data_IF_866034742814
#
_entry.id   IF_866034742814
#
_cell.length_a   1.000
_cell.length_b   1.000
_cell.length_c   1.000
_cell.angle_alpha   90.00
_cell.angle_beta   90.00
_cell.angle_gamma   90.00
#
_symmetry.space_group_name_H-M   'P 1'
#
loop_
_entity.id
_entity.type
_entity.pdbx_description
1 polymer ?
#
# COMPACT_ATOMS: atom_id res chain seq x y z
N UNK A 1 11.86 17.73 -24.26
CA UNK A 1 10.47 17.07 -23.24
C UNK A 1 10.14 15.79 -23.05
N UNK A 2 10.67 14.79 -24.58
CA UNK A 2 10.25 13.44 -24.29
C UNK A 2 10.96 12.74 -23.41
N UNK A 3 12.14 12.89 -23.19
CA UNK A 3 13.08 12.04 -22.09
C UNK A 3 12.75 12.73 -21.06
N UNK A 4 12.06 13.80 -20.66
CA UNK A 4 11.85 14.02 -18.99
C UNK A 4 10.34 13.34 -18.89
N UNK A 5 9.20 13.17 -19.97
CA UNK A 5 8.00 12.59 -19.63
C UNK A 5 8.71 11.20 -19.72
N UNK A 6 9.51 10.34 -20.37
CA UNK A 6 9.76 9.47 -20.31
C UNK A 6 10.57 8.92 -19.31
N UNK A 7 11.89 9.52 -18.59
CA UNK A 7 12.11 10.08 -17.29
C UNK A 7 10.88 9.68 -16.35
N UNK A 8 9.70 10.22 -16.00
CA UNK A 8 8.91 10.76 -15.33
C UNK A 8 7.91 9.50 -14.75
N UNK A 9 7.06 8.72 -16.12
CA UNK A 9 6.39 8.13 -16.40
C UNK A 9 7.28 6.70 -16.34
N UNK A 10 7.97 6.49 -17.29
CA UNK A 10 8.57 5.49 -17.61
C UNK A 10 9.06 4.38 -16.55
N UNK A 11 9.74 5.09 -15.34
CA UNK A 11 10.52 4.49 -13.98
C UNK A 11 8.72 4.00 -13.59
N UNK A 12 7.46 4.49 -13.68
CA UNK A 12 6.10 3.12 -13.33
C UNK A 12 6.33 2.65 -14.02
N UNK A 13 5.72 2.57 -15.28
CA UNK A 13 5.45 1.04 -16.38
C UNK A 13 6.71 0.21 -16.18
N UNK A 14 7.97 0.71 -16.08
CA UNK A 14 9.27 -0.03 -16.59
C UNK A 14 9.04 -0.84 -14.65
N UNK A 15 8.64 -0.36 -13.63
CA UNK A 15 8.99 -1.26 -12.24
C UNK A 15 7.44 -2.26 -12.34
N UNK A 16 6.55 -2.16 -13.57
CA UNK A 16 5.65 -3.42 -13.57
C UNK A 16 6.28 -4.33 -14.45
N UNK A 17 7.25 -3.76 -15.63
CA UNK A 17 7.74 -4.49 -16.50
C UNK A 17 8.83 -5.38 -16.31
N UNK A 18 9.62 -4.86 -15.68
CA UNK A 18 10.45 -5.09 -14.74
C UNK A 18 10.78 -6.14 -13.67
N UNK A 19 9.55 -6.92 -13.67
CA UNK A 19 9.41 -7.30 -11.50
C UNK A 19 10.56 -7.88 -11.21
N UNK A 20 11.82 -8.19 -11.94
CA UNK A 20 12.63 -8.50 -10.94
C UNK A 20 13.84 -7.59 -10.87
N UNK A 21 13.69 -6.27 -11.43
CA UNK A 21 14.50 -5.11 -11.19
C UNK A 21 14.58 -4.93 -9.60
N UNK A 22 13.98 -4.82 -8.64
CA UNK A 22 13.49 -5.28 -6.70
C UNK A 22 15.08 -6.04 -6.66
N UNK A 23 15.08 -6.87 -7.06
CA UNK A 23 16.02 -7.48 -6.75
C UNK A 23 17.56 -7.41 -6.92
N UNK A 24 17.84 -6.64 -8.10
CA UNK A 24 19.06 -5.45 -8.16
C UNK A 24 19.18 -4.26 -7.17
N UNK A 25 18.38 -4.31 -5.89
CA UNK A 25 18.71 -3.26 -5.11
C UNK A 25 19.12 -3.86 -4.08
N UNK A 26 19.36 -4.85 -3.63
CA UNK A 26 19.93 -5.29 -3.07
C UNK A 26 21.47 -5.58 -2.86
N UNK A 27 22.33 -5.45 -1.91
CA UNK A 27 23.92 -5.79 -1.83
C UNK A 27 24.18 -7.20 -2.27
N UNK A 28 24.87 -6.74 -3.31
CA UNK A 28 25.60 -8.06 -4.18
C UNK A 28 25.10 -8.46 -5.58
N UNK A 29 24.17 -7.73 -5.76
CA UNK A 29 23.91 -8.14 -7.43
C UNK A 29 24.51 -7.18 -8.41
N UNK A 30 24.76 -7.30 -9.34
CA UNK A 30 25.79 -7.61 -10.31
C UNK A 30 26.03 -5.56 -10.18
N UNK A 31 27.16 -5.48 -10.45
CA UNK A 31 27.67 -4.38 -10.55
C UNK A 31 27.11 -3.44 -11.64
N UNK A 32 26.77 -3.77 -12.84
CA UNK A 32 26.49 -3.18 -14.17
C UNK A 32 24.91 -3.30 -13.58
N UNK A 33 23.96 -3.82 -13.04
CA UNK A 33 22.35 -3.39 -13.00
C UNK A 33 21.94 -2.70 -12.00
N UNK A 34 23.13 -2.55 -10.72
CA UNK A 34 22.74 -1.25 -10.01
C UNK A 34 23.14 0.52 -10.43
N UNK A 35 23.31 0.44 -11.92
CA UNK A 35 23.62 1.75 -12.32
C UNK A 35 22.07 1.93 -12.98
N UNK A 36 21.07 0.66 -13.29
CA UNK A 36 20.00 0.76 -14.31
C UNK A 36 19.47 0.93 -13.09
N UNK A 37 19.29 0.11 -11.73
CA UNK A 37 18.39 0.18 -10.49
C UNK A 37 18.25 2.00 -9.75
N UNK A 38 19.40 2.55 -9.63
CA UNK A 38 19.43 4.04 -9.11
C UNK A 38 18.58 4.91 -9.42
N UNK A 39 18.13 5.15 -10.99
CA UNK A 39 17.22 5.91 -11.27
C UNK A 39 15.39 5.62 -10.99
N UNK A 40 15.11 4.38 -10.50
CA UNK A 40 14.19 3.66 -10.37
C UNK A 40 13.91 4.11 -8.70
N UNK A 41 14.94 3.60 -8.01
CA UNK A 41 15.06 3.92 -6.57
C UNK A 41 14.94 5.61 -6.18
N UNK A 42 16.17 6.75 -7.36
CA UNK A 42 15.26 7.91 -6.78
C UNK A 42 14.10 8.46 -6.89
N UNK A 43 13.60 7.42 -7.99
CA UNK A 43 12.01 7.73 -8.52
C UNK A 43 11.04 7.40 -7.52
N UNK A 44 11.14 6.30 -7.23
CA UNK A 44 10.70 5.79 -6.11
C UNK A 44 10.49 5.97 -4.90
N UNK A 45 11.53 6.94 -4.45
CA UNK A 45 11.91 7.76 -3.46
C UNK A 45 11.05 9.09 -2.95
N UNK A 46 10.98 9.56 -4.42
CA UNK A 46 10.14 10.58 -4.81
C UNK A 46 8.72 10.43 -4.44
N UNK A 47 8.54 9.92 -5.25
CA UNK A 47 7.25 9.10 -5.86
C UNK A 47 6.69 8.68 -4.24
N UNK A 48 7.65 8.04 -3.12
CA UNK A 48 6.68 8.16 -1.85
C UNK A 48 6.39 9.48 -0.92
N UNK A 49 6.29 10.47 -1.50
CA UNK A 49 5.97 11.72 -0.73
C UNK A 49 4.46 11.79 -1.54
N UNK A 50 3.31 11.62 -1.06
CA UNK A 50 2.07 12.14 -1.58
C UNK A 50 2.23 13.74 -2.45
N UNK A 51 2.75 14.50 -2.06
CA UNK A 51 2.89 15.75 -2.35
C UNK A 51 3.63 15.97 -3.30
N UNK A 52 5.04 15.68 -3.26
CA UNK A 52 6.31 15.44 -4.38
C UNK A 52 5.74 14.68 -5.57
N UNK A 53 4.78 13.21 -5.65
CA UNK A 53 3.76 12.77 -6.55
C UNK A 53 3.13 14.06 -6.93
N UNK A 54 1.67 14.51 -6.98
CA UNK A 54 0.69 15.25 -6.89
C UNK A 54 1.39 16.62 -7.70
N UNK A 55 2.88 17.16 -7.25
CA UNK A 55 3.52 18.22 -7.86
C UNK A 55 3.68 18.08 -9.04
N UNK A 56 4.90 16.58 -9.02
CA UNK A 56 5.19 16.16 -10.03
C UNK A 56 4.56 16.42 -11.33
N UNK A 57 3.31 15.20 -11.35
CA UNK A 57 2.38 15.34 -11.96
C UNK A 57 1.40 15.90 -12.46
N UNK A 58 0.78 17.12 -11.63
CA UNK A 58 0.47 18.15 -12.36
C UNK A 58 1.30 19.26 -13.31
N UNK A 59 2.60 19.09 -12.84
CA UNK A 59 4.08 20.19 -13.65
C UNK A 59 3.77 19.41 -15.19
N UNK A 60 4.42 18.12 -15.22
CA UNK A 60 4.58 17.26 -15.98
C UNK A 60 3.08 16.76 -17.14
N UNK A 61 2.04 16.71 -16.47
CA UNK A 61 0.86 17.22 -17.22
C UNK A 61 0.80 18.45 -17.83
N UNK A 62 0.82 19.78 -17.09
CA UNK A 62 1.05 20.77 -17.81
C UNK A 62 1.82 21.18 -19.13
N UNK A 63 2.80 20.74 -18.57
CA UNK A 63 4.13 20.22 -20.17
C UNK A 63 3.72 20.35 -21.00
N UNK A 64 3.35 18.43 -20.79
CA UNK A 64 2.70 17.83 -22.18
C UNK A 64 1.67 18.10 -22.63
N UNK A 65 0.86 19.08 -21.92
CA UNK A 65 -0.45 19.89 -22.70
C UNK A 65 0.20 21.13 -23.56
N UNK A 66 1.28 22.11 -22.97
CA UNK A 66 1.68 22.51 -23.68
C UNK A 66 2.30 22.50 -24.70
N UNK A 67 3.10 21.01 -24.67
CA UNK A 67 3.66 20.58 -25.93
C UNK A 67 2.94 19.70 -27.02
N UNK A 68 1.68 19.33 -26.77
CA UNK A 68 0.34 19.35 -27.58
C UNK A 68 0.09 20.56 -28.85
N UNK A 69 -0.08 21.57 -27.48
CA UNK A 69 -0.78 22.78 -28.64
C UNK A 69 0.23 22.81 -29.59
N UNK A 70 1.81 23.18 -28.85
CA UNK A 70 3.10 23.69 -29.93
C UNK A 70 3.16 23.13 -30.50
N UNK A 71 3.08 21.43 -30.69
CA UNK A 71 4.04 20.37 -31.53
C UNK A 71 3.57 20.79 -33.28
N UNK A 72 4.49 20.78 -33.89
CA UNK A 72 4.35 21.02 -35.48
C UNK A 72 4.01 19.52 -36.36
N UNK A 73 4.75 19.00 -35.87
CA UNK A 73 4.61 17.59 -36.36
C UNK A 73 3.34 16.53 -35.70
N UNK A 74 3.14 15.68 -36.78
CA UNK A 74 1.98 14.79 -36.47
C UNK A 74 2.64 13.82 -35.11
N UNK A 75 3.40 13.24 -35.41
CA UNK A 75 4.56 11.99 -34.70
C UNK A 75 4.59 12.80 -33.40
N UNK A 76 5.32 14.13 -33.20
CA UNK A 76 5.18 14.35 -32.12
C UNK A 76 4.00 14.85 -31.13
N UNK A 77 2.95 15.12 -31.56
CA UNK A 77 1.50 14.74 -31.15
C UNK A 77 1.40 13.81 -30.64
N UNK A 78 1.21 12.88 -31.62
CA UNK A 78 1.07 11.62 -31.03
C UNK A 78 1.59 10.48 -29.52
N UNK A 79 2.95 10.87 -29.60
CA UNK A 79 3.60 10.89 -28.76
C UNK A 79 3.42 11.23 -26.98
N UNK A 80 3.13 13.14 -27.34
CA UNK A 80 2.76 13.59 -26.36
C UNK A 80 1.63 12.93 -25.75
N UNK A 81 0.63 13.06 -26.87
CA UNK A 81 -0.52 12.41 -26.20
C UNK A 81 -0.64 11.29 -25.63
N UNK A 82 0.44 10.25 -25.70
CA UNK A 82 0.26 8.81 -25.14
C UNK A 82 0.58 9.10 -23.97
N UNK A 83 1.70 10.06 -23.75
CA UNK A 83 2.51 10.52 -22.59
C UNK A 83 1.57 10.92 -21.76
N UNK A 84 0.97 11.65 -22.53
CA UNK A 84 -0.60 12.31 -20.88
C UNK A 84 -0.99 11.37 -20.42
N UNK A 85 -2.11 10.56 -21.62
CA UNK A 85 -2.69 9.32 -21.38
C UNK A 85 -1.85 8.55 -20.21
N UNK A 86 -0.80 8.07 -20.49
CA UNK A 86 -0.05 7.40 -19.67
C UNK A 86 0.03 7.98 -18.45
N UNK A 87 0.35 8.96 -17.90
CA UNK A 87 0.33 9.78 -16.51
C UNK A 87 -0.59 9.72 -15.95
N UNK A 88 -1.84 10.31 -16.91
CA UNK A 88 -3.24 10.06 -16.14
C UNK A 88 -3.56 8.71 -15.63
N UNK A 89 -3.60 8.22 -16.32
CA UNK A 89 -3.51 6.66 -16.31
C UNK A 89 -2.54 6.15 -14.41
N UNK A 90 -1.49 6.29 -14.67
CA UNK A 90 -0.61 5.94 -13.09
C UNK A 90 -1.82 5.43 -12.39
N UNK A 91 -2.81 6.52 -11.63
CA UNK A 91 -3.65 6.04 -10.41
C UNK A 91 -4.63 4.85 -10.57
N UNK A 92 -4.27 4.60 -11.58
CA UNK A 92 -5.37 3.40 -12.32
C UNK A 92 -4.49 2.30 -12.10
N UNK A 93 -3.77 2.40 -13.00
CA UNK A 93 -2.54 0.97 -13.27
C UNK A 93 -1.46 0.57 -11.95
N UNK A 94 -1.42 1.73 -10.98
CA UNK A 94 -0.79 1.96 -9.81
C UNK A 94 -1.58 1.98 -8.57
N UNK A 95 -3.00 1.73 -8.67
CA UNK A 95 -3.84 1.06 -7.69
C UNK A 95 -2.93 0.15 -6.53
N UNK A 96 -3.29 0.57 -5.18
CA UNK A 96 -2.71 -0.24 -4.31
C UNK A 96 -3.60 -1.55 -3.74
N UNK A 97 -3.11 -2.50 -3.73
CA UNK A 97 -3.73 -3.29 -3.03
C UNK A 97 -3.28 -3.95 -1.79
N UNK A 98 -4.10 -4.51 -1.37
CA UNK A 98 -4.00 -5.07 0.26
C UNK A 98 -2.77 -6.42 0.11
N UNK A 99 -1.95 -6.89 1.09
CA UNK A 99 -1.13 -8.19 0.82
C UNK A 99 -1.97 -9.04 0.81
N UNK A 100 -3.31 -8.75 2.10
CA UNK A 100 -4.48 -10.35 2.35
C UNK A 100 -5.63 -9.85 1.49
N UNK A 101 -6.40 -11.12 1.27
CA UNK A 101 -8.03 -10.76 0.94
C UNK A 101 -8.45 -11.41 1.42
N UNK A 102 -10.31 -11.38 1.79
CA UNK A 102 -11.47 -12.54 2.58
C UNK A 102 -11.17 -13.17 1.71
N UNK A 103 -11.56 -14.74 2.28
CA UNK A 103 -11.66 -15.88 1.21
C UNK A 103 -13.26 -15.56 1.04
N UNK A 104 -13.39 -16.81 -0.17
CA UNK A 104 -14.67 -16.52 -0.96
C UNK A 104 -15.71 -16.87 -0.25
N UNK A 105 -16.93 -15.88 0.11
CA UNK A 105 -17.98 -15.77 0.51
C UNK A 105 -17.87 -15.00 1.76
N UNK A 106 -16.86 -13.97 2.21
CA UNK A 106 -16.43 -13.00 3.36
C UNK A 106 -16.35 -11.92 2.57
N UNK A 107 -17.11 -10.94 3.62
CA UNK A 107 -16.80 -9.70 3.28
C UNK A 107 -15.18 -8.87 3.84
N UNK A 108 -14.82 -8.01 3.49
CA UNK A 108 -13.88 -7.34 3.72
C UNK A 108 -13.80 -5.99 4.01
N UNK A 109 -13.43 -5.18 5.05
CA UNK A 109 -13.24 -3.86 4.80
C UNK A 109 -12.03 -3.23 5.03
N UNK A 110 -11.12 -2.14 5.03
CA UNK A 110 -10.00 -1.99 4.67
C UNK A 110 -9.85 -0.08 4.97
N UNK A 111 -9.61 -0.21 6.52
CA UNK A 111 -10.53 0.99 7.59
C UNK A 111 -8.44 1.70 6.77
N UNK A 112 -7.45 1.59 6.50
CA UNK A 112 -6.52 1.34 5.94
C UNK A 112 -6.12 2.16 4.41
N UNK A 113 -7.44 1.65 3.78
CA UNK A 113 -7.20 1.58 2.11
C UNK A 113 -7.01 3.08 1.73
N UNK A 114 -5.96 3.22 1.22
CA UNK A 114 -5.48 4.94 0.53
C UNK A 114 -6.21 5.34 -0.51
N UNK A 115 -6.55 6.52 -0.69
CA UNK A 115 -7.21 7.17 -1.86
C UNK A 115 -6.64 6.73 -2.93
N UNK A 116 -7.48 6.79 -4.12
CA UNK A 116 -6.00 6.48 -5.53
C UNK A 116 -5.26 7.21 -5.44
N UNK A 117 -4.93 8.60 -5.43
CA UNK A 117 -3.70 9.39 -5.44
C UNK A 117 -2.91 8.73 -4.49
N UNK A 118 -3.62 8.48 -3.29
CA UNK A 118 -2.53 8.10 -1.75
C UNK A 118 -2.02 6.70 -2.18
N UNK A 119 -2.66 6.04 -3.16
CA UNK A 119 -2.12 4.59 -3.53
C UNK A 119 -1.23 4.26 -4.27
N UNK A 120 -1.07 5.48 -5.17
CA UNK A 120 0.67 5.43 -5.79
C UNK A 120 1.82 5.65 -4.75
N UNK A 121 1.34 6.60 -3.97
CA UNK A 121 2.37 6.82 -2.89
C UNK A 121 2.80 5.94 -2.06
N UNK A 122 1.82 5.05 -1.73
CA UNK A 122 1.99 4.20 -0.73
C UNK A 122 2.58 2.90 -1.60
N UNK A 123 1.99 2.54 -2.70
CA UNK A 123 2.88 1.32 -3.21
C UNK A 123 4.30 1.75 -3.80
N UNK A 124 5.16 3.20 -3.42
CA UNK A 124 6.11 3.71 -3.55
C UNK A 124 6.94 3.67 -2.21
N UNK A 125 5.82 4.08 -1.46
CA UNK A 125 6.68 4.05 0.13
C UNK A 125 7.09 2.17 0.90
N UNK A 126 5.59 1.29 0.13
CA UNK A 126 6.04 -0.06 0.76
C UNK A 126 8.05 -0.28 -0.23
N UNK A 127 8.30 0.33 -0.54
CA UNK A 127 9.66 -0.06 -1.36
C UNK A 127 11.15 0.36 -0.50
N UNK A 128 10.35 1.70 0.64
CA UNK A 128 11.58 2.21 1.37
C UNK A 128 11.09 1.56 2.77
N UNK A 129 10.52 0.63 3.15
CA UNK A 129 10.05 0.33 4.24
C UNK A 129 9.92 1.05 5.32
N UNK A 130 8.67 2.53 4.26
CA UNK A 130 8.58 3.94 5.63
C UNK A 130 7.90 3.42 6.98
N UNK A 131 7.96 3.34 8.25
CA UNK A 131 8.03 3.28 9.38
C UNK A 131 6.10 3.19 9.70
N UNK A 132 5.11 3.35 9.03
CA UNK A 132 3.39 3.16 8.95
C UNK A 132 3.43 1.87 9.72
N UNK A 133 3.61 1.78 11.49
CA UNK A 133 3.04 0.53 11.69
C UNK A 133 1.64 0.93 12.78
N UNK A 134 0.98 -0.23 12.55
CA UNK A 134 -0.14 -0.48 13.33
C UNK A 134 -0.22 -1.40 14.35
N UNK A 135 -0.47 -0.58 15.91
CA UNK A 135 -1.37 -1.71 16.98
C UNK A 135 -3.11 -1.99 16.66
N UNK A 136 -3.42 -2.98 16.98
CA UNK A 136 -4.74 -2.85 17.00
C UNK A 136 -4.59 -3.00 18.74
N UNK A 137 -5.89 -2.07 19.38
CA UNK A 137 -5.95 -1.97 20.64
C UNK A 137 -7.20 -2.86 21.55
N UNK A 138 -8.61 -2.93 20.43
CA UNK A 138 -9.39 -3.92 21.01
C UNK A 138 -10.67 -3.27 20.00
N UNK A 139 -12.11 -3.37 20.50
CA UNK A 139 -12.97 -2.95 20.42
C UNK A 139 -13.73 -2.77 21.27
N UNK A 140 -14.22 -0.96 20.93
CA UNK A 140 -15.29 -0.29 21.63
C UNK A 140 -16.70 -1.27 21.95
N UNK A 141 -17.23 -1.40 23.59
CA UNK A 141 -19.05 -1.75 23.35
C UNK A 141 -19.68 -1.58 22.29
N UNK A 142 -20.13 -0.71 21.79
CA UNK A 142 -20.38 -0.20 20.74
C UNK A 142 -20.15 -0.86 18.96
N UNK A 143 -18.74 -1.46 19.01
CA UNK A 143 -18.24 -2.01 17.77
C UNK A 143 -17.49 -1.53 17.00
N UNK A 144 -16.74 -0.42 17.86
CA UNK A 144 -15.60 0.52 16.70
C UNK A 144 -14.34 -0.23 16.96
N UNK A 145 -13.67 -0.15 15.90
CA UNK A 145 -12.47 -1.03 16.15
C UNK A 145 -11.61 0.43 16.24
N UNK A 146 -10.75 0.43 17.84
CA UNK A 146 -10.09 1.36 18.00
C UNK A 146 -8.08 0.58 17.90
N UNK A 147 -7.59 1.19 16.99
CA UNK A 147 -6.25 1.16 16.92
C UNK A 147 -5.32 2.11 16.80
N UNK A 148 -3.88 1.80 17.09
CA UNK A 148 -2.74 3.02 17.07
C UNK A 148 -2.31 3.22 15.61
N UNK A 149 -2.35 4.24 15.16
CA UNK A 149 -0.86 4.57 13.73
C UNK A 149 0.28 5.05 14.75
N UNK A 150 1.27 4.75 13.91
CA UNK A 150 2.77 5.40 14.36
C UNK A 150 3.11 5.88 12.96
N UNK A 151 3.40 7.02 12.38
CA UNK A 151 3.88 7.49 11.07
C UNK A 151 5.26 7.25 11.40
N UNK A 152 6.02 7.53 12.59
CA UNK A 152 7.51 8.24 12.31
C UNK A 152 8.37 7.29 13.02
N UNK A 153 8.24 5.57 13.33
CA UNK A 153 8.82 4.70 13.86
C UNK A 153 9.16 4.94 15.24
N UNK A 154 8.55 6.11 16.13
CA UNK A 154 8.63 6.02 17.47
C UNK A 154 8.93 7.81 18.39
N UNK A 155 9.09 8.61 17.26
CA UNK A 155 9.52 10.00 17.11
C UNK A 155 8.06 10.50 18.22
N UNK A 156 8.10 11.27 18.96
CA UNK A 156 7.18 12.35 19.83
C UNK A 156 6.50 13.08 18.61
N UNK A 157 4.82 12.32 18.57
CA UNK A 157 4.13 13.40 17.40
C UNK A 157 3.71 12.72 16.25
N UNK A 158 4.06 11.77 16.11
CA UNK A 158 3.64 10.66 15.03
C UNK A 158 2.75 9.78 15.22
N UNK A 159 2.52 9.72 16.32
CA UNK A 159 0.88 8.45 16.92
C UNK A 159 -0.20 9.15 16.67
N UNK A 160 -1.13 8.50 16.59
CA UNK A 160 -2.43 8.66 16.53
C UNK A 160 -3.53 7.81 16.71
N UNK A 161 -4.43 7.84 17.65
CA UNK A 161 -5.56 6.99 18.02
C UNK A 161 -6.36 7.38 16.96
N UNK A 162 -7.17 6.14 16.51
CA UNK A 162 -8.17 5.89 15.39
C UNK A 162 -9.34 4.99 16.10
N UNK A 163 -10.21 5.30 15.72
CA UNK A 163 -11.80 4.35 15.64
C UNK A 163 -12.17 4.44 14.48
N UNK A 164 -12.44 2.96 14.14
CA UNK A 164 -13.24 2.48 12.59
C UNK A 164 -14.45 2.03 12.98
N UNK A 165 -15.61 2.82 12.64
CA UNK A 165 -16.85 2.12 12.43
C UNK A 165 -17.29 1.01 11.15
N UNK A 166 -16.68 -0.40 11.29
CA UNK A 166 -17.11 -1.05 10.34
C UNK A 166 -18.58 -0.96 9.23
N UNK A 167 -19.24 -0.90 10.01
CA UNK A 167 -20.87 -0.62 9.59
C UNK A 167 -21.02 0.91 8.82
N UNK A 168 -20.91 1.78 9.00
CA UNK A 168 -20.77 2.88 8.76
C UNK A 168 -19.59 2.99 7.54
N UNK A 169 -18.65 2.42 7.78
CA UNK A 169 -17.29 2.64 6.68
C UNK A 169 -16.50 3.73 7.41
N UNK A 170 -16.74 4.19 8.43
CA UNK A 170 -16.47 5.55 8.88
C UNK A 170 -15.23 5.65 9.62
N UNK A 171 -14.20 6.33 9.54
CA UNK A 171 -12.49 6.31 10.24
C UNK A 171 -12.54 7.84 11.02
N UNK A 172 -12.03 8.11 12.65
CA UNK A 172 -11.61 9.14 13.04
C UNK A 172 -11.08 9.43 13.81
N UNK A 173 -10.21 10.46 14.19
CA UNK A 173 -9.33 10.65 14.79
C UNK A 173 -9.68 10.39 16.37
N UNK A 174 -9.27 9.85 17.72
CA UNK A 174 -9.71 9.95 18.74
C UNK A 174 -8.65 10.20 19.74
N UNK A 175 -9.16 11.42 21.33
CA UNK A 175 -8.07 11.52 21.82
C UNK A 175 -7.83 10.45 22.73
N UNK A 176 -6.64 10.57 23.56
CA UNK A 176 -6.09 9.74 24.56
C UNK A 176 -7.62 9.43 25.57
N UNK A 177 -7.81 10.59 26.08
CA UNK A 177 -9.20 10.34 26.99
C UNK A 177 -10.59 9.72 26.14
N UNK A 178 -10.51 9.49 24.38
CA UNK A 178 -11.42 8.98 23.79
C UNK A 178 -11.60 7.45 23.78
N UNK A 179 -10.33 7.11 24.81
CA UNK A 179 -10.74 5.00 24.89
C UNK A 179 -11.05 5.03 25.32
N UNK A 180 -12.20 4.68 25.76
CA UNK A 180 -13.17 3.55 26.69
C UNK A 180 -12.64 2.51 26.99
N UNK A 181 -13.71 1.92 27.66
CA UNK A 181 -12.82 -0.19 27.71
C UNK A 181 -12.81 -0.30 26.38
N UNK A 182 -11.60 -1.50 26.27
CA UNK A 182 -11.75 -2.13 25.35
C UNK A 182 -12.22 -3.69 25.60
N UNK A 183 -12.91 -4.08 24.35
CA UNK A 183 -13.24 -5.72 24.40
C UNK A 183 -12.70 -6.07 23.02
N UNK A 184 -12.79 -7.35 22.95
CA UNK A 184 -12.18 -8.20 22.43
C UNK A 184 -11.93 -9.64 22.11
N UNK A 185 -12.05 -10.93 21.55
CA UNK A 185 -11.21 -12.17 21.71
C UNK A 185 -10.54 -12.37 20.53
N UNK A 186 -9.12 -13.16 20.91
CA UNK A 186 -8.41 -13.45 20.15
C UNK A 186 -8.82 -14.38 19.17
N UNK A 187 -8.79 -14.06 18.07
CA UNK A 187 -9.20 -14.79 16.91
C UNK A 187 -8.36 -15.31 15.76
N UNK A 188 -8.49 -16.42 14.85
CA UNK A 188 -7.81 -17.45 13.65
C UNK A 188 -8.23 -16.17 12.68
N UNK A 189 -7.22 -15.14 12.29
CA UNK A 189 -7.98 -14.11 10.90
C UNK A 189 -7.33 -15.32 9.94
N UNK A 190 -5.95 -15.77 9.63
CA UNK A 190 -5.64 -17.05 8.56
C UNK A 190 -6.40 -17.90 8.29
N UNK A 191 -7.69 -18.02 9.43
CA UNK A 191 -8.68 -19.11 8.70
C UNK A 191 -9.75 -18.05 7.57
N UNK A 192 -9.67 -17.14 7.58
CA UNK A 192 -10.70 -16.05 6.73
C UNK A 192 -10.36 -15.21 5.57
N UNK A 193 -8.42 -15.25 5.74
CA UNK A 193 -8.09 -14.43 5.39
C UNK A 193 -7.04 -15.73 3.85
N UNK A 194 -7.30 -14.74 2.48
CA UNK A 194 -6.02 -15.42 1.91
C UNK A 194 -4.97 -14.33 1.36
N UNK A 195 -3.88 -14.72 1.09
CA UNK A 195 -2.88 -13.98 0.29
C UNK A 195 -3.19 -13.22 -0.96
N UNK A 196 -3.36 -12.05 -1.07
CA UNK A 196 -3.53 -11.32 -2.02
C UNK A 196 -2.94 -11.66 -3.74
N UNK A 197 -3.58 -12.16 -4.98
CA UNK A 197 -2.58 -12.85 -5.75
C UNK A 197 -2.06 -12.18 -6.65
N UNK A 198 -2.10 -10.42 -6.32
CA UNK A 198 -1.42 -9.31 -6.87
C UNK A 198 0.05 -9.58 -5.98
N UNK A 199 0.06 -9.68 -4.69
CA UNK A 199 1.50 -10.17 -4.01
C UNK A 199 1.86 -11.18 -4.34
N UNK A 200 1.30 -12.52 -3.82
CA UNK A 200 1.48 -14.08 -4.32
C UNK A 200 2.28 -13.81 -5.25
N UNK A 201 2.45 -13.55 -6.95
CA UNK A 201 2.90 -12.87 -8.32
C UNK A 201 4.69 -12.34 -7.41
N UNK A 202 4.92 -11.42 -6.42
CA UNK A 202 5.79 -10.70 -6.25
C UNK A 202 6.54 -11.53 -5.47
N UNK A 203 6.04 -12.51 -4.63
CA UNK A 203 6.78 -13.33 -3.30
C UNK A 203 7.85 -14.11 -3.78
N UNK A 204 8.27 -14.27 -4.85
CA UNK A 204 8.60 -15.69 -6.09
C UNK A 204 10.04 -14.94 -6.09
N UNK A 205 10.69 -14.22 -5.08
CA UNK A 205 12.17 -13.97 -5.16
C UNK A 205 12.67 -13.49 -3.77
N UNK A 206 12.56 -12.37 -3.02
CA UNK A 206 12.93 -12.29 -1.93
C UNK A 206 11.75 -12.76 -0.38
N UNK A 207 10.65 -13.04 -0.48
CA UNK A 207 10.05 -13.68 0.34
C UNK A 207 10.74 -15.22 0.76
N UNK A 208 11.43 -16.00 -0.20
CA UNK A 208 11.93 -17.06 0.29
C UNK A 208 13.61 -16.55 1.43
N UNK A 209 13.70 -15.62 0.99
CA UNK A 209 15.03 -15.23 2.34
C UNK A 209 14.25 -15.86 3.44
N UNK A 210 13.34 -15.19 3.72
CA UNK A 210 12.58 -15.25 4.99
C UNK A 210 12.08 -15.95 5.73
N UNK A 211 10.95 -16.97 4.14
CA UNK A 211 10.13 -17.82 4.39
C UNK A 211 10.60 -18.86 5.24
N UNK A 212 12.21 -19.25 5.32
CA UNK A 212 12.47 -20.18 5.92
C UNK A 212 12.22 -19.90 7.36
N UNK A 213 12.14 -18.73 8.34
CA UNK A 213 12.12 -18.39 9.38
C UNK A 213 10.53 -18.95 10.02
N UNK A 214 9.59 -19.01 8.91
CA UNK A 214 8.78 -19.11 9.34
C UNK A 214 7.67 -20.56 9.11
N UNK A 215 6.97 -21.64 9.80
CA UNK A 215 6.43 -22.32 9.27
C UNK A 215 5.34 -22.31 8.49
N UNK A 216 4.49 -21.00 8.15
CA UNK A 216 3.80 -20.65 7.01
C UNK A 216 4.53 -19.07 6.22
N UNK A 217 4.01 -18.75 4.88
CA UNK A 217 3.72 -17.74 4.78
C UNK A 217 2.81 -16.54 6.07
N UNK A 218 1.64 -17.13 6.00
CA UNK A 218 0.77 -16.54 6.79
C UNK A 218 1.11 -15.83 8.30
N UNK A 219 2.21 -16.80 9.21
CA UNK A 219 2.79 -16.00 10.23
C UNK A 219 3.42 -14.95 10.19
N UNK A 220 4.16 -14.84 8.89
CA UNK A 220 4.49 -13.28 8.64
C UNK A 220 3.70 -12.29 7.72
N UNK A 221 2.81 -12.64 7.40
CA UNK A 221 1.70 -11.91 6.77
C UNK A 221 0.86 -11.13 7.05
N UNK A 222 0.53 -12.14 8.72
CA UNK A 222 -0.63 -11.94 9.88
C UNK A 222 0.03 -12.03 11.08
N UNK A 223 1.06 -10.84 11.50
CA UNK A 223 1.91 -11.34 12.32
C UNK A 223 1.65 -10.98 14.08
N UNK A 224 0.24 -10.41 14.37
CA UNK A 224 -0.79 -10.80 15.48
C UNK A 224 -2.29 -11.41 14.85
N UNK A 225 -2.54 -11.76 16.40
CA UNK A 225 -3.84 -12.56 16.30
C UNK A 225 -4.98 -11.96 15.97
N UNK A 226 -5.87 -12.10 15.83
CA UNK A 226 -7.00 -11.07 15.00
C UNK A 226 -7.75 -10.69 16.16
N UNK A 227 -8.38 -10.23 16.39
CA UNK A 227 -9.26 -9.28 17.25
C UNK A 227 -10.84 -9.40 16.81
N UNK A 228 -11.73 -10.38 17.31
CA UNK A 228 -13.04 -10.34 17.05
C UNK A 228 -13.84 -9.07 18.23
N UNK A 229 -14.56 -8.96 16.71
CA UNK A 229 -15.48 -7.89 17.54
C UNK A 229 -16.60 -8.02 18.93
N UNK A 230 -17.05 -7.24 19.88
CA UNK A 230 -18.09 -8.01 20.96
C UNK A 230 -19.11 -8.72 20.69
N UNK A 231 -19.72 -8.38 18.92
CA UNK A 231 -20.71 -9.22 18.35
C UNK A 231 -20.20 -10.71 17.35
N UNK A 232 -18.87 -10.87 17.91
CA UNK A 232 -18.50 -12.13 17.02
C UNK A 232 -18.37 -11.57 15.18
N UNK A 233 -19.10 -10.98 14.93
CA UNK A 233 -19.33 -10.63 13.03
C UNK A 233 -17.80 -10.55 12.33
N UNK A 234 -16.82 -9.27 13.05
CA UNK A 234 -16.01 -8.84 12.97
C UNK A 234 -14.88 -9.57 13.05
N UNK A 235 -14.06 -9.94 12.49
CA UNK A 235 -12.46 -9.86 12.63
C UNK A 235 -11.31 -9.03 12.46
N UNK A 236 -10.64 -8.41 12.83
CA UNK A 236 -10.21 -7.02 12.75
C UNK A 236 -8.27 -7.72 12.51
N UNK A 237 -7.22 -8.10 11.42
CA UNK A 237 -6.21 -8.17 11.59
C UNK A 237 -5.29 -7.33 11.20
N UNK A 238 -3.85 -7.11 11.71
CA UNK A 238 -2.79 -6.44 10.77
C UNK A 238 -1.91 -7.79 10.42
N UNK A 239 -2.21 -7.09 8.48
CA UNK A 239 -1.90 -7.09 7.61
C UNK A 239 -0.60 -6.54 6.95
N UNK A 240 0.51 -7.48 6.96
CA UNK A 240 2.08 -7.01 6.53
C UNK A 240 2.57 -7.08 5.36
N UNK A 241 3.52 -6.36 4.41
CA UNK A 241 3.55 -6.57 3.03
C UNK A 241 5.30 -7.36 3.52
N UNK A 242 4.96 -8.55 2.73
CA UNK A 242 6.09 -9.29 2.37
C UNK A 242 7.52 -9.23 2.39
N UNK A 243 8.02 -7.95 1.33
CA UNK A 243 9.17 -7.48 1.50
C UNK A 243 9.54 -6.43 2.29
N UNK A 244 8.29 -5.45 2.92
CA UNK A 244 8.79 -4.32 3.46
C UNK A 244 7.39 -3.99 4.57
N UNK A 245 8.30 -4.14 5.79
CA UNK A 245 6.84 -4.05 6.97
C UNK A 245 6.15 -2.98 6.92
N UNK A 246 5.77 -1.97 5.82
CA UNK A 246 4.75 -1.45 5.36
C UNK A 246 3.39 -2.65 6.24
N UNK A 247 2.48 -2.01 6.91
CA UNK A 247 1.14 -2.97 7.39
C UNK A 247 -0.24 -2.05 7.12
N UNK A 248 -1.07 -3.31 6.90
CA UNK A 248 -2.43 -2.77 6.79
C UNK A 248 -3.20 -3.05 7.63
N UNK A 249 -4.35 -2.15 8.03
CA UNK A 249 -5.38 -2.73 8.99
C UNK A 249 -6.57 -3.37 8.13
N UNK A 250 -7.08 -4.61 8.11
CA UNK A 250 -7.96 -5.45 7.37
C UNK A 250 -8.84 -5.67 8.35
N UNK A 251 -10.42 -5.78 8.05
CA UNK A 251 -11.68 -6.22 8.98
C UNK A 251 -12.52 -7.43 7.63
N UNK A 252 -12.73 -8.64 8.43
CA UNK A 252 -13.68 -9.54 7.56
C UNK A 252 -14.73 -9.79 8.46
N UNK A 253 -16.12 -9.83 7.46
CA UNK A 253 -16.86 -10.63 8.27
C UNK A 253 -17.88 -12.03 7.41
N UNK A 254 -18.37 -12.96 8.02
CA UNK A 254 -19.21 -13.92 7.76
C UNK A 254 -20.58 -12.88 7.07
N UNK A 255 -21.06 -12.80 6.06
CA UNK A 255 -22.43 -11.93 5.73
C UNK A 255 -23.34 -12.52 6.40
N UNK A 256 -24.15 -11.86 7.26
CA UNK A 256 -25.78 -12.71 7.79
C UNK A 256 -26.38 -13.96 7.05
N UNK A 257 -26.19 -14.78 7.34
CA UNK A 257 -27.12 -16.23 7.46
C UNK A 257 -26.28 -16.97 6.18
N UNK A 258 -25.09 -17.40 7.05
CA UNK A 258 -24.77 -18.92 6.16
C UNK A 258 -24.26 -19.33 8.26
#
# INVERSE_FOLDING_TARGET
>A
MLLLAVGAIGPFYASRLLTPWRTWMYPGSEPGLERLAAPLYVHHALMSSRTVYVATSLLLTAMLILALRHASSTTCRAVCAVALVATVMVPVVFRYTPPVVAKPGLEMRWPTRPGPLAGVSKRCQIVFDTSTHYQLLGWSPSGELIYRRDDDGGLPGGERLLAYEPELDRLRTIGPDGVGPLEGQTAHADSWLNPSPDWSERLGHTAYTRQHAYASPYDWMIPEAGLASPDGRWIAARARHAIYRAEDIVLVRQPPGR
#
